data_IF_502797375769
#
_entry.id   IF_502797375769
#
_cell.length_a   1.000
_cell.length_b   1.000
_cell.length_c   1.000
_cell.angle_alpha   90.00
_cell.angle_beta   90.00
_cell.angle_gamma   90.00
#
_symmetry.space_group_name_H-M   'P 1'
#
loop_
_entity.id
_entity.type
_entity.pdbx_description
1 polymer ?
#
# COMPACT_ATOMS: atom_id res chain seq x y z
N UNK A 1 1.70 18.62 -6.22
CA UNK A 1 1.13 17.31 -6.36
C UNK A 1 1.16 17.50 -7.88
N UNK A 2 0.32 18.33 -8.49
CA UNK A 2 -0.14 18.48 -10.10
C UNK A 2 1.11 18.08 -10.70
N UNK A 3 2.05 19.22 -10.14
CA UNK A 3 3.17 18.80 -10.94
C UNK A 3 3.58 17.61 -11.01
N UNK A 4 3.97 16.67 -9.48
CA UNK A 4 4.16 15.80 -9.05
C UNK A 4 3.25 14.61 -10.06
N UNK A 5 2.31 14.33 -10.10
CA UNK A 5 1.80 13.49 -10.99
C UNK A 5 1.88 13.76 -12.22
N UNK A 6 2.07 14.67 -13.04
CA UNK A 6 2.65 14.92 -14.47
C UNK A 6 3.94 14.03 -14.35
N UNK A 7 4.79 14.53 -13.44
CA UNK A 7 5.95 14.03 -13.68
C UNK A 7 6.20 12.30 -13.57
N UNK A 8 5.43 11.86 -12.52
CA UNK A 8 5.49 10.32 -12.42
C UNK A 8 4.81 9.78 -13.85
N UNK A 9 3.61 10.31 -14.34
CA UNK A 9 3.15 9.56 -15.29
C UNK A 9 4.03 9.72 -16.57
N UNK A 10 5.03 10.88 -16.68
CA UNK A 10 6.19 11.02 -17.80
C UNK A 10 7.44 10.28 -17.64
N UNK A 11 7.24 10.01 -16.16
CA UNK A 11 8.87 8.99 -15.59
C UNK A 11 8.68 7.80 -15.54
N UNK A 12 7.40 7.38 -15.53
CA UNK A 12 7.23 6.03 -15.27
C UNK A 12 6.36 5.19 -16.07
N UNK A 13 4.89 6.41 -16.49
CA UNK A 13 4.06 5.48 -16.84
C UNK A 13 3.05 5.52 -15.91
N UNK A 14 2.93 5.68 -14.86
CA UNK A 14 1.86 6.19 -13.74
C UNK A 14 0.22 6.30 -13.85
N UNK A 15 -0.20 5.51 -13.74
CA UNK A 15 -1.85 5.54 -13.77
C UNK A 15 -2.49 5.64 -12.45
N UNK A 16 -1.86 5.42 -11.40
CA UNK A 16 -2.42 5.49 -10.12
C UNK A 16 -1.18 5.76 -9.18
N UNK A 17 -2.29 6.84 -8.24
CA UNK A 17 -1.25 7.51 -6.81
C UNK A 17 -1.63 6.80 -5.81
N UNK A 18 -1.10 6.40 -5.19
CA UNK A 18 -1.37 6.24 -3.51
C UNK A 18 -0.44 6.98 -2.65
N UNK A 19 -1.68 8.04 -1.55
CA UNK A 19 -0.95 9.10 -0.69
C UNK A 19 -1.01 8.57 0.66
N UNK A 20 -0.10 8.52 1.62
CA UNK A 20 -0.16 8.76 2.85
C UNK A 20 -0.65 9.24 3.85
N UNK A 21 -0.02 10.82 3.12
CA UNK A 21 -1.11 11.87 3.77
C UNK A 21 -0.53 12.42 5.28
N UNK A 22 0.57 12.03 6.00
CA UNK A 22 0.86 12.09 7.31
C UNK A 22 0.73 13.97 8.01
N UNK A 23 -0.16 14.34 9.01
CA UNK A 23 -0.88 15.42 9.37
C UNK A 23 -1.13 16.22 8.30
N UNK A 24 -2.38 15.30 7.09
CA UNK A 24 -2.95 16.24 6.39
C UNK A 24 -4.38 16.06 6.97
N UNK A 25 -4.78 16.90 7.51
CA UNK A 25 -6.55 16.43 8.29
C UNK A 25 -6.82 17.50 7.72
N UNK A 26 -6.71 17.97 6.29
CA UNK A 26 -7.80 19.16 5.47
C UNK A 26 -8.41 18.45 4.13
N UNK A 27 -9.89 18.74 4.47
CA UNK A 27 -10.28 18.32 3.15
C UNK A 27 -9.82 18.92 1.47
N UNK A 28 -8.84 20.08 1.44
CA UNK A 28 -8.10 20.81 0.55
C UNK A 28 -6.74 19.86 0.21
N UNK A 29 -6.55 18.82 0.81
CA UNK A 29 -5.68 18.08 0.27
C UNK A 29 -6.12 16.91 -0.48
N UNK A 30 -7.18 16.49 -0.25
CA UNK A 30 -8.08 15.49 -0.93
C UNK A 30 -8.66 15.80 -2.27
N UNK A 31 -8.89 17.46 -2.30
CA UNK A 31 -9.44 17.90 -3.15
C UNK A 31 -8.05 18.17 -4.20
N UNK A 32 -7.29 18.85 -3.70
CA UNK A 32 -5.95 19.15 -4.91
C UNK A 32 -5.84 17.73 -5.39
N UNK A 33 -5.69 16.24 -4.71
CA UNK A 33 -5.46 15.10 -5.35
C UNK A 33 -6.45 14.60 -6.05
N UNK A 34 -7.63 15.44 -6.01
CA UNK A 34 -8.82 14.87 -6.92
C UNK A 34 -8.51 16.01 -8.66
N UNK A 35 -7.92 17.22 -7.79
CA UNK A 35 -7.96 17.78 -9.24
C UNK A 35 -6.33 17.75 -10.18
N UNK A 36 -5.36 17.01 -9.47
CA UNK A 36 -4.16 16.16 -9.76
C UNK A 36 -4.70 14.83 -10.85
N UNK A 37 -6.07 14.12 -10.46
CA UNK A 37 -5.60 12.86 -10.62
C UNK A 37 -6.30 13.39 -12.18
N UNK A 38 -7.47 14.51 -12.02
CA UNK A 38 -8.11 14.34 -13.44
C UNK A 38 -7.22 15.28 -14.44
N UNK A 39 -6.69 16.35 -13.91
CA UNK A 39 -5.61 17.09 -14.95
C UNK A 39 -4.57 15.78 -15.32
N UNK A 40 -4.19 14.96 -14.84
CA UNK A 40 -3.04 14.03 -15.64
C UNK A 40 -3.78 12.44 -16.00
N UNK A 41 -4.94 12.81 -16.02
CA UNK A 41 -5.85 11.48 -16.37
C UNK A 41 -5.30 10.31 -15.31
N UNK A 42 -5.11 10.15 -14.26
CA UNK A 42 -4.97 8.78 -12.98
C UNK A 42 -5.61 8.89 -11.79
N UNK A 43 -5.76 7.87 -11.76
CA UNK A 43 -6.14 7.35 -10.03
C UNK A 43 -5.80 7.74 -8.94
N UNK A 44 -6.50 7.93 -7.97
CA UNK A 44 -5.72 8.00 -6.52
C UNK A 44 -6.30 7.18 -5.45
N UNK A 45 -5.59 6.81 -4.82
CA UNK A 45 -6.33 5.95 -3.48
C UNK A 45 -5.78 7.01 -2.37
N UNK A 46 -7.21 6.97 -1.66
CA UNK A 46 -7.07 8.27 -0.49
C UNK A 46 -6.95 6.98 0.59
N UNK A 47 -6.56 7.60 1.44
CA UNK A 47 -6.02 6.89 3.01
C UNK A 47 -6.37 8.19 3.84
N UNK A 48 -6.87 7.13 4.89
CA UNK A 48 -6.62 8.01 6.71
C UNK A 48 -5.99 7.84 7.14
N UNK A 49 -5.09 8.97 7.41
CA UNK A 49 -3.99 9.14 8.34
C UNK A 49 -4.36 8.30 9.52
N UNK A 50 -3.63 7.23 9.97
CA UNK A 50 -3.80 6.98 11.40
C UNK A 50 -2.96 7.39 12.42
N UNK A 51 -1.95 8.00 12.31
CA UNK A 51 -1.26 8.67 13.39
C UNK A 51 -0.60 7.31 14.06
N UNK A 52 -0.51 6.34 13.91
CA UNK A 52 -0.04 4.99 14.38
C UNK A 52 -0.39 4.53 15.45
N UNK A 53 -1.70 4.52 15.11
CA UNK A 53 -2.54 4.78 16.28
C UNK A 53 -2.41 5.45 17.42
N UNK A 54 -1.46 6.40 17.77
CA UNK A 54 -1.20 7.43 18.57
C UNK A 54 -2.07 8.11 19.08
N UNK A 55 -3.05 8.89 18.32
CA UNK A 55 -4.10 9.44 18.19
C UNK A 55 -5.11 9.24 17.72
N UNK A 56 -5.95 10.35 18.14
CA UNK A 56 -7.81 10.22 17.70
C UNK A 56 -7.58 11.05 16.21
N UNK A 57 -6.45 11.55 15.50
CA UNK A 57 -6.61 12.73 14.93
C UNK A 57 -6.88 11.67 12.98
N UNK A 58 -6.92 10.45 13.31
CA UNK A 58 -7.25 9.73 12.63
C UNK A 58 -9.14 9.91 11.86
N UNK A 59 -10.11 10.36 12.96
CA UNK A 59 -11.49 11.00 12.98
C UNK A 59 -11.25 12.19 11.88
N UNK A 60 -10.41 13.20 12.01
CA UNK A 60 -9.96 14.27 11.82
C UNK A 60 -9.65 13.74 9.82
N UNK A 61 -9.01 13.07 9.58
CA UNK A 61 -8.19 12.60 8.52
C UNK A 61 -9.93 12.19 7.44
N UNK A 62 -10.15 11.07 8.35
CA UNK A 62 -11.66 10.02 7.86
C UNK A 62 -12.82 11.37 7.42
N UNK A 63 -13.13 13.02 8.22
CA UNK A 63 -14.11 13.31 8.07
C UNK A 63 -13.49 14.55 6.76
N UNK A 64 -12.18 14.29 6.67
CA UNK A 64 -11.96 15.31 5.82
C UNK A 64 -11.75 14.87 4.30
N UNK A 65 -12.01 13.54 4.26
CA UNK A 65 -12.25 13.12 3.02
C UNK A 65 -13.82 12.81 2.87
N UNK A 66 -14.25 12.62 3.89
CA UNK A 66 -15.93 12.64 3.41
C UNK A 66 -16.52 13.81 3.32
N UNK A 67 -15.71 15.23 3.67
CA UNK A 67 -15.90 16.56 3.13
C UNK A 67 -15.85 17.04 1.95
N UNK A 68 -14.45 16.33 1.35
CA UNK A 68 -14.86 15.97 0.01
C UNK A 68 -15.72 15.39 -1.27
N UNK A 69 -15.82 14.00 -0.69
CA UNK A 69 -16.99 13.28 -1.12
C UNK A 69 -18.70 13.55 -0.79
N UNK A 70 -18.67 14.59 -0.23
CA UNK A 70 -19.91 15.08 0.27
C UNK A 70 -20.01 16.48 -0.77
N UNK A 71 -18.87 16.63 -1.00
CA UNK A 71 -18.97 18.49 -1.76
C UNK A 71 -19.60 18.26 -3.49
N UNK A 72 -20.40 19.50 -3.43
CA UNK A 72 -20.81 19.58 -4.68
C UNK A 72 -20.09 19.41 -6.01
N UNK A 73 -18.63 20.23 -5.48
CA UNK A 73 -17.78 20.16 -6.78
C UNK A 73 -17.01 18.41 -6.91
N UNK A 74 -16.64 18.16 -5.90
CA UNK A 74 -15.93 17.24 -5.95
C UNK A 74 -16.54 16.19 -6.19
N UNK A 75 -17.86 15.74 -5.17
CA UNK A 75 -18.14 14.83 -4.99
C UNK A 75 -18.91 13.54 -6.17
N UNK A 76 -19.37 14.90 -7.46
CA UNK A 76 -19.79 14.05 -8.63
C UNK A 76 -18.52 13.42 -9.38
N UNK A 77 -17.13 13.86 -9.31
CA UNK A 77 -16.47 13.81 -9.96
C UNK A 77 -16.12 12.38 -9.09
N UNK A 78 -15.41 12.61 -7.72
CA UNK A 78 -14.60 11.41 -7.06
C UNK A 78 -14.84 9.95 -7.61
N UNK A 79 -16.21 9.26 -7.72
CA UNK A 79 -15.92 7.91 -8.14
C UNK A 79 -15.62 7.17 -9.87
N UNK A 80 -15.13 8.75 -10.34
CA UNK A 80 -14.16 8.44 -11.71
C UNK A 80 -12.73 8.59 -11.49
N UNK A 81 -12.55 8.59 -9.94
CA UNK A 81 -10.87 9.45 -9.94
C UNK A 81 -10.62 8.89 -8.61
N UNK A 82 -11.23 8.34 -7.94
CA UNK A 82 -11.10 8.01 -6.54
C UNK A 82 -10.79 6.39 -6.83
N UNK A 83 -9.69 6.00 -6.86
CA UNK A 83 -9.47 4.15 -7.29
C UNK A 83 -10.60 3.64 -6.02
N UNK A 84 -9.81 3.68 -4.83
CA UNK A 84 -10.41 2.63 -3.82
C UNK A 84 -9.64 4.28 -2.46
N UNK A 85 -10.74 3.77 -1.42
CA UNK A 85 -10.37 4.82 0.17
C UNK A 85 -9.68 3.81 0.77
N UNK A 86 -8.71 3.59 1.62
CA UNK A 86 -8.09 2.82 2.52
C UNK A 86 -8.72 3.70 3.90
N UNK A 87 -9.01 2.98 5.07
CA UNK A 87 -9.42 3.09 6.42
C UNK A 87 -8.13 2.61 6.92
N UNK A 88 -6.81 3.21 6.89
CA UNK A 88 -5.49 3.40 6.72
C UNK A 88 -4.36 2.80 6.62
N UNK A 89 -3.10 3.02 6.66
CA UNK A 89 -2.17 1.58 6.53
C UNK A 89 -1.22 1.41 7.66
N UNK A 90 -1.18 -0.34 7.76
CA UNK A 90 -0.92 -0.70 9.04
C UNK A 90 -1.82 -0.56 10.02
N UNK A 91 -3.31 -0.31 9.93
CA UNK A 91 -3.94 -0.10 11.02
C UNK A 91 -4.12 -0.28 12.26
N UNK A 92 -4.30 -2.18 11.88
CA UNK A 92 -4.24 -3.30 12.87
C UNK A 92 -3.19 -2.99 13.74
N UNK A 93 -2.04 -3.22 12.69
CA UNK A 93 -0.77 -3.69 13.07
C UNK A 93 -0.42 -2.00 13.96
N UNK A 94 -0.48 -1.03 13.98
CA UNK A 94 -0.62 0.08 14.64
C UNK A 94 -1.06 0.04 15.71
N UNK A 95 -2.39 -0.54 16.36
CA UNK A 95 -3.15 -1.00 17.17
C UNK A 95 -4.02 0.06 17.20
N UNK A 96 -4.60 0.91 15.91
CA UNK A 96 -5.62 1.99 16.02
C UNK A 96 -6.55 2.24 16.70
N UNK A 97 -7.33 2.65 16.78
CA UNK A 97 -8.84 2.77 17.27
C UNK A 97 -8.86 1.37 18.29
N UNK A 98 -8.25 2.41 19.37
CA UNK A 98 -8.51 1.29 20.93
C UNK A 98 -8.21 -0.31 20.49
N UNK A 99 -7.75 -0.73 19.55
CA UNK A 99 -7.74 -2.43 19.27
C UNK A 99 -8.17 -2.82 18.32
N UNK A 100 -8.37 -4.11 18.09
CA UNK A 100 -8.30 -5.16 17.00
C UNK A 100 -10.00 -5.12 16.59
N UNK A 101 -11.02 -5.24 17.61
CA UNK A 101 -12.24 -5.34 17.84
C UNK A 101 -13.00 -4.03 17.41
N UNK A 102 -12.64 -3.16 17.85
CA UNK A 102 -13.53 -1.93 17.58
C UNK A 102 -12.89 -1.33 16.00
N UNK A 103 -11.50 -1.56 15.87
CA UNK A 103 -11.00 -1.43 14.21
C UNK A 103 -12.22 -1.94 13.95
N UNK A 104 -12.62 -3.16 13.67
CA UNK A 104 -13.13 -4.01 12.23
C UNK A 104 -14.68 -3.27 12.47
N UNK A 105 -15.12 -2.81 13.32
CA UNK A 105 -16.67 -2.50 13.29
C UNK A 105 -16.59 -1.03 12.62
N UNK A 106 -15.90 -0.18 13.12
CA UNK A 106 -15.45 1.13 12.41
C UNK A 106 -15.03 1.33 10.92
N UNK A 107 -14.25 -0.04 10.43
CA UNK A 107 -13.72 -0.56 9.28
C UNK A 107 -15.27 -0.56 8.80
N UNK A 108 -16.31 -1.50 9.11
CA UNK A 108 -17.68 -1.59 8.44
C UNK A 108 -18.41 -0.70 8.23
N UNK A 109 -18.33 0.18 9.43
CA UNK A 109 -19.07 1.61 9.01
C UNK A 109 -18.66 2.81 8.19
N UNK A 110 -17.08 2.63 7.78
CA UNK A 110 -16.21 3.22 6.75
C UNK A 110 -16.63 2.57 5.47
N UNK A 111 -16.69 1.65 5.45
CA UNK A 111 -16.76 0.53 3.95
C UNK A 111 -18.49 1.32 3.80
N UNK A 112 -19.57 1.18 4.81
CA UNK A 112 -20.76 1.53 4.05
C UNK A 112 -21.14 3.02 3.63
N UNK A 113 -20.12 3.82 4.10
CA UNK A 113 -20.11 4.46 3.88
C UNK A 113 -19.66 5.19 2.76
N UNK A 114 -18.43 5.01 2.64
CA UNK A 114 -17.28 5.17 1.22
C UNK A 114 -18.53 4.28 -0.10
N UNK A 115 -18.86 2.85 0.57
CA UNK A 115 -19.26 2.50 -0.65
C UNK A 115 -20.50 3.53 -1.25
N UNK A 116 -21.31 4.35 -0.28
CA UNK A 116 -22.25 5.27 -0.75
C UNK A 116 -22.12 6.06 -1.84
N UNK A 117 -20.79 6.26 -1.89
CA UNK A 117 -20.28 7.08 -3.20
C UNK A 117 -19.83 6.41 -4.33
N UNK A 118 -19.99 4.96 -4.43
CA UNK A 118 -19.71 4.39 -5.57
C UNK A 118 -18.31 3.93 -5.63
N UNK A 119 -17.37 4.32 -4.01
CA UNK A 119 -15.87 3.88 -4.32
C UNK A 119 -15.71 3.18 -3.08
N UNK A 120 -15.11 1.83 -3.48
CA UNK A 120 -14.55 0.34 -3.08
C UNK A 120 -13.75 1.17 -1.85
N UNK A 121 -13.87 0.58 -0.91
CA UNK A 121 -13.21 1.01 0.82
C UNK A 121 -12.41 -0.50 1.63
N UNK A 122 -11.37 -0.34 1.98
CA UNK A 122 -10.81 -1.13 2.43
C UNK A 122 -9.69 -1.22 3.76
N UNK A 123 -8.62 -1.80 3.78
CA UNK A 123 -7.53 -1.13 4.65
C UNK A 123 -6.11 -1.83 4.04
N UNK A 124 -4.54 -0.88 3.75
CA UNK A 124 -3.34 -1.11 3.16
C UNK A 124 -2.84 -1.93 4.70
N UNK A 125 -2.51 -3.19 4.94
CA UNK A 125 -1.95 -3.84 5.81
C UNK A 125 -1.15 -5.31 5.21
N UNK A 126 -0.64 -5.96 6.27
CA UNK A 126 0.40 -7.03 6.58
C UNK A 126 -0.31 -8.09 6.67
N UNK A 127 -0.99 -8.60 5.47
CA UNK A 127 -1.86 -9.55 6.01
C UNK A 127 -1.73 -11.01 6.07
N UNK A 128 -0.26 -11.06 6.12
CA UNK A 128 0.25 -12.57 6.51
C UNK A 128 0.87 -12.74 7.86
N UNK A 129 0.93 -11.53 8.77
CA UNK A 129 1.41 -11.25 9.56
C UNK A 129 0.68 -12.27 10.72
N UNK A 130 1.29 -13.36 11.60
CA UNK A 130 0.44 -14.93 12.56
C UNK A 130 0.19 -13.79 13.57
N UNK A 131 -1.15 -14.15 14.04
CA UNK A 131 -1.41 -14.19 15.13
C UNK A 131 -2.23 -12.58 15.49
N UNK A 132 -1.92 -12.20 14.34
CA UNK A 132 -2.51 -10.28 14.04
C UNK A 132 -3.85 -10.77 12.89
N UNK A 133 -3.05 -10.90 11.77
CA UNK A 133 -3.71 -10.86 10.59
C UNK A 133 -4.01 -11.99 10.60
N UNK A 134 -2.90 -13.47 10.09
CA UNK A 134 -3.38 -14.38 9.82
C UNK A 134 -2.90 -15.05 11.33
N UNK A 135 -3.23 -16.53 11.10
CA UNK A 135 -3.76 -17.82 11.78
C UNK A 135 -2.88 -18.02 12.57
N UNK A 136 -2.87 -18.37 14.09
CA UNK A 136 -1.58 -18.27 14.71
C UNK A 136 -0.19 -19.00 13.80
N UNK A 137 -0.54 -19.91 13.06
CA UNK A 137 0.58 -21.00 12.20
C UNK A 137 0.50 -20.51 10.72
N UNK A 138 -0.07 -18.99 10.53
CA UNK A 138 -0.08 -18.42 9.34
C UNK A 138 -0.42 -19.15 7.69
N UNK A 139 -1.51 -19.87 8.31
CA UNK A 139 -2.36 -20.77 6.99
C UNK A 139 -3.27 -20.48 7.00
N UNK A 140 -4.28 -19.77 8.02
CA UNK A 140 -5.27 -19.16 7.22
C UNK A 140 -5.35 -17.36 7.62
N UNK A 141 -6.63 -16.92 7.77
CA UNK A 141 -6.71 -15.79 8.57
C UNK A 141 -7.04 -16.11 10.06
N UNK A 142 -6.75 -14.88 10.78
CA UNK A 142 -7.05 -15.39 12.37
C UNK A 142 -8.50 -14.49 12.48
N UNK A 143 -9.09 -14.26 13.49
CA UNK A 143 -9.74 -13.62 13.83
C UNK A 143 -10.59 -11.93 13.54
N UNK A 144 -9.20 -11.42 13.69
CA UNK A 144 -9.28 -10.01 13.04
C UNK A 144 -8.87 -9.98 11.36
N UNK A 145 -8.26 -10.69 10.98
CA UNK A 145 -8.39 -10.44 9.54
C UNK A 145 -9.16 -11.25 8.91
N UNK A 146 -9.94 -12.36 9.35
CA UNK A 146 -11.40 -12.59 9.07
C UNK A 146 -12.27 -11.53 9.10
N UNK A 147 -12.38 -10.71 10.50
CA UNK A 147 -13.44 -9.62 10.58
C UNK A 147 -12.92 -8.24 9.21
N UNK A 148 -11.43 -8.03 8.89
CA UNK A 148 -11.03 -7.18 8.18
C UNK A 148 -11.16 -7.46 6.85
N UNK A 149 -11.40 -8.90 6.66
CA UNK A 149 -11.88 -9.47 4.98
C UNK A 149 -13.43 -9.28 5.09
N UNK A 150 -14.32 -9.31 6.29
CA UNK A 150 -15.66 -8.84 6.03
C UNK A 150 -16.18 -7.75 5.28
N UNK A 151 -15.21 -6.46 6.02
CA UNK A 151 -15.35 -5.21 6.24
C UNK A 151 -14.43 -4.61 4.90
N UNK A 152 -13.81 -5.50 3.95
CA UNK A 152 -13.10 -4.66 2.93
C UNK A 152 -13.59 -5.20 1.21
N UNK A 153 -13.81 -4.36 0.35
CA UNK A 153 -13.98 -4.71 -0.62
C UNK A 153 -12.61 -5.40 -1.75
N UNK A 154 -11.82 -5.04 -1.23
CA UNK A 154 -10.13 -5.13 -1.73
C UNK A 154 -9.13 -5.64 -0.60
N UNK A 155 -8.08 -6.15 -1.30
CA UNK A 155 -7.15 -6.60 -0.50
C UNK A 155 -6.03 -5.72 -1.40
N UNK A 156 -5.50 -4.85 -0.25
CA UNK A 156 -4.08 -4.01 -0.06
C UNK A 156 -3.17 -4.30 -0.12
N UNK A 157 -2.14 -5.14 -0.19
CA UNK A 157 -1.18 -5.12 0.66
C UNK A 157 0.07 -5.12 0.96
N UNK A 158 0.60 -5.00 1.75
CA UNK A 158 1.78 -5.02 2.46
C UNK A 158 3.00 -6.14 1.87
N UNK A 159 3.50 -6.43 1.22
CA UNK A 159 5.17 -7.41 0.69
C UNK A 159 6.32 -6.55 0.84
N UNK A 160 6.84 -6.79 1.79
CA UNK A 160 8.21 -5.80 1.89
C UNK A 160 8.99 -6.54 2.44
N UNK A 161 9.72 -7.59 1.77
CA UNK A 161 11.04 -8.52 2.07
C UNK A 161 12.43 -7.66 2.45
N UNK A 162 12.40 -6.30 2.47
CA UNK A 162 13.14 -5.21 2.87
C UNK A 162 13.26 -5.70 4.51
N UNK A 163 12.24 -5.85 5.00
CA UNK A 163 12.26 -5.68 6.04
C UNK A 163 12.11 -7.03 7.65
N UNK A 164 12.70 -8.15 6.33
CA UNK A 164 12.56 -9.96 6.68
C UNK A 164 14.25 -9.84 6.95
N UNK A 165 14.35 -10.44 8.02
CA UNK A 165 15.79 -10.57 8.64
C UNK A 165 16.68 -11.22 7.69
N UNK A 166 15.64 -12.36 6.91
CA UNK A 166 16.40 -13.31 6.32
C UNK A 166 16.30 -13.91 5.10
N UNK A 167 15.45 -12.31 4.77
CA UNK A 167 15.47 -12.50 3.28
C UNK A 167 16.60 -11.66 2.28
N UNK A 168 17.58 -12.03 1.66
CA UNK A 168 18.66 -11.26 0.80
C UNK A 168 17.74 -10.66 -0.34
N UNK A 169 18.59 -9.91 -0.79
CA UNK A 169 17.63 -8.95 -2.16
C UNK A 169 17.70 -9.88 -3.15
N UNK A 170 18.46 -11.19 -3.41
CA UNK A 170 18.50 -11.95 -4.48
C UNK A 170 17.31 -12.75 -4.19
N UNK A 171 16.26 -12.80 -3.13
CA UNK A 171 15.47 -13.52 -2.66
C UNK A 171 14.17 -12.80 -2.63
N UNK A 172 13.99 -11.74 -2.69
CA UNK A 172 13.21 -10.14 -2.68
C UNK A 172 11.92 -10.87 -3.72
N UNK A 173 12.38 -11.19 -4.92
CA UNK A 173 11.46 -11.42 -5.82
C UNK A 173 10.49 -12.85 -5.61
N UNK A 174 10.96 -13.63 -5.24
CA UNK A 174 10.74 -15.17 -4.41
C UNK A 174 10.08 -14.95 -3.66
N UNK A 175 10.55 -14.29 -3.01
CA UNK A 175 9.24 -13.66 -1.35
C UNK A 175 8.05 -13.54 -1.56
N UNK A 176 8.15 -12.04 -2.88
CA UNK A 176 7.04 -11.98 -3.35
C UNK A 176 5.88 -12.53 -3.87
N UNK A 177 6.59 -13.43 -4.63
CA UNK A 177 5.57 -13.99 -5.20
C UNK A 177 5.06 -15.06 -4.19
N UNK A 178 5.86 -15.99 -3.04
CA UNK A 178 5.20 -16.72 -1.95
C UNK A 178 4.16 -15.99 -1.92
N UNK A 179 4.45 -14.63 -0.99
CA UNK A 179 3.20 -14.32 -0.36
C UNK A 179 2.08 -13.62 -1.33
N UNK A 180 2.08 -13.18 -2.22
CA UNK A 180 1.03 -12.92 -3.22
C UNK A 180 -0.09 -14.35 -3.41
N UNK A 181 1.10 -15.17 -3.77
CA UNK A 181 0.51 -16.90 -3.68
C UNK A 181 -0.76 -17.11 -2.29
N UNK A 182 -0.15 -16.74 -1.49
CA UNK A 182 -0.49 -16.82 0.24
C UNK A 182 -2.07 -15.65 0.01
N UNK A 183 -1.78 -14.88 -0.13
CA UNK A 183 -2.51 -13.57 0.00
C UNK A 183 -3.91 -13.51 -1.27
N UNK A 184 -3.64 -14.26 -2.25
CA UNK A 184 -4.61 -14.77 -3.40
C UNK A 184 -5.38 -15.99 -3.13
N UNK A 185 -4.50 -16.69 -2.40
CA UNK A 185 -5.48 -18.47 -1.37
C UNK A 185 -6.35 -18.04 -0.50
N UNK A 186 -6.00 -17.07 0.60
CA UNK A 186 -6.26 -17.54 1.96
C UNK A 186 -7.25 -16.14 1.82
N UNK A 187 -6.82 -15.11 1.17
CA UNK A 187 -7.63 -14.01 1.56
C UNK A 187 -9.16 -13.76 0.42
N UNK A 188 -8.65 -13.64 -0.77
CA UNK A 188 -9.86 -14.00 -2.13
C UNK A 188 -10.17 -12.71 -2.24
N UNK A 189 -9.75 -11.42 -2.18
CA UNK A 189 -10.38 -10.17 -2.75
C UNK A 189 -9.54 -10.12 -3.76
N UNK A 190 -9.95 -9.09 -4.85
CA UNK A 190 -9.44 -8.33 -5.65
C UNK A 190 -8.01 -7.70 -4.92
N UNK A 191 -7.02 -8.12 -5.52
CA UNK A 191 -5.45 -8.01 -4.75
C UNK A 191 -4.72 -6.59 -5.05
N UNK A 192 -4.34 -6.01 -4.75
CA UNK A 192 -3.29 -4.97 -5.24
C UNK A 192 -1.93 -4.74 -3.91
N UNK A 193 -0.45 -5.20 -4.38
CA UNK A 193 0.24 -4.68 -3.57
C UNK A 193 0.51 -2.79 -3.40
N UNK A 194 0.29 -2.70 -2.43
CA UNK A 194 -0.02 -0.89 -2.14
C UNK A 194 1.21 -0.44 -1.37
N UNK A 195 2.40 -1.62 -0.78
CA UNK A 195 3.47 -1.14 -0.18
C UNK A 195 4.33 -2.32 -0.23
N UNK A 196 5.80 -2.13 -1.27
CA UNK A 196 6.84 -2.71 -1.55
C UNK A 196 7.98 -2.44 -1.52
N UNK A 197 9.37 -2.05 -1.58
CA UNK A 197 10.26 -1.44 -1.34
C UNK A 197 11.89 -2.27 -0.70
N UNK A 198 12.50 -1.58 -1.22
CA UNK A 198 14.31 -1.47 -1.39
C UNK A 198 14.80 -0.72 -1.06
N UNK A 199 15.71 -0.18 -0.29
CA UNK A 199 16.37 1.05 0.58
C UNK A 199 17.65 1.40 -0.27
N UNK A 200 17.72 2.54 -1.17
CA UNK A 200 18.60 2.51 -1.97
C UNK A 200 20.10 2.88 -0.90
N UNK A 201 19.72 3.47 0.27
CA UNK A 201 20.60 3.79 1.10
C UNK A 201 20.87 3.31 2.66
N UNK A 202 21.02 3.71 3.31
CA UNK A 202 21.83 3.21 4.99
C UNK A 202 20.35 3.57 5.57
N UNK A 203 19.73 2.90 6.34
CA UNK A 203 18.30 3.31 6.93
C UNK A 203 18.32 2.79 8.55
N UNK A 204 18.97 3.61 9.80
CA UNK A 204 19.06 3.88 11.22
C UNK A 204 17.46 3.58 11.48
N UNK A 205 16.55 3.72 10.82
CA UNK A 205 15.15 3.90 11.63
C UNK A 205 14.84 2.86 11.42
N UNK A 206 14.46 1.92 10.44
CA UNK A 206 13.44 1.12 10.43
C UNK A 206 13.97 -0.22 9.92
N UNK A 207 15.27 -0.59 9.76
CA UNK A 207 15.82 -1.83 8.93
C UNK A 207 17.25 -1.18 9.21
N UNK A 208 17.84 -1.38 10.59
CA UNK A 208 18.76 -1.46 11.37
C UNK A 208 19.79 -2.59 10.55
N UNK A 209 20.88 -2.14 10.26
CA UNK A 209 21.98 -3.24 9.61
C UNK A 209 21.34 -3.90 8.33
N UNK A 210 20.01 -3.51 7.57
CA UNK A 210 20.00 -4.20 6.20
C UNK A 210 20.70 -3.53 5.09
N UNK A 211 21.32 -4.46 4.51
CA UNK A 211 22.07 -4.17 3.33
C UNK A 211 21.07 -3.48 2.40
N UNK A 212 22.03 -1.63 1.93
CA UNK A 212 21.24 -1.24 0.91
C UNK A 212 21.39 -1.67 -0.44
N UNK A 213 20.51 -1.26 -1.69
CA UNK A 213 20.88 -1.28 -2.81
C UNK A 213 22.80 -1.17 -3.29
N UNK A 214 23.52 -0.27 -2.79
CA UNK A 214 24.59 -0.34 -2.96
C UNK A 214 25.31 -1.42 -2.47
N UNK A 215 24.63 -2.14 -1.55
CA UNK A 215 25.60 -3.53 -0.82
C UNK A 215 25.45 -4.38 -1.51
N UNK A 216 23.82 -4.72 -2.01
CA UNK A 216 23.17 -5.90 -2.67
C UNK A 216 23.97 -5.67 -4.18
N UNK A 217 23.97 -4.72 -4.51
CA UNK A 217 25.09 -4.46 -6.23
C UNK A 217 26.28 -5.05 -6.23
N UNK A 218 27.06 -5.00 -4.77
CA UNK A 218 27.98 -5.55 -4.60
C UNK A 218 28.22 -7.15 -4.46
N UNK A 219 27.22 -7.39 -3.46
CA UNK A 219 26.85 -8.98 -3.86
C UNK A 219 26.80 -9.58 -4.79
N UNK A 220 25.84 -8.77 -5.70
CA UNK A 220 25.65 -9.78 -7.10
C UNK A 220 27.05 -9.53 -8.39
N UNK A 221 27.89 -8.04 -7.61
CA UNK A 221 28.92 -8.96 -8.40
C UNK A 221 29.90 -9.73 -7.81
N UNK A 222 29.86 -10.04 -6.89
CA UNK A 222 30.83 -11.34 -6.49
C UNK A 222 30.94 -12.29 -7.35
N UNK A 223 30.25 -12.90 -7.91
CA UNK A 223 30.05 -13.43 -9.09
C UNK A 223 31.05 -13.11 -10.49
N UNK A 224 31.50 -11.62 -10.04
CA UNK A 224 32.18 -11.35 -11.68
C UNK A 224 33.39 -12.54 -12.48
N UNK A 225 33.63 -13.45 -12.07
CA UNK A 225 34.79 -14.14 -12.42
C UNK A 225 33.86 -15.55 -13.50
N UNK A 226 32.79 -15.05 -13.68
CA UNK A 226 31.81 -16.07 -14.57
C UNK A 226 31.32 -14.64 -16.25
N UNK A 227 32.19 -14.77 -16.34
CA UNK A 227 31.99 -13.79 -18.47
C UNK A 227 30.39 -14.58 -18.91
N UNK A 228 29.67 -15.47 -18.71
CA UNK A 228 29.07 -16.35 -19.16
C UNK A 228 27.76 -15.78 -18.48
N UNK A 229 27.37 -15.01 -17.33
CA UNK A 229 26.35 -14.84 -16.77
C UNK A 229 25.41 -13.66 -17.15
N UNK A 230 24.26 -13.74 -17.85
CA UNK A 230 23.00 -13.18 -19.07
C UNK A 230 23.00 -12.27 -17.45
N UNK A 231 23.00 -12.57 -16.52
CA UNK A 231 22.38 -11.76 -15.21
C UNK A 231 21.90 -10.37 -15.06
N UNK A 232 22.67 -9.51 -15.32
CA UNK A 232 22.71 -8.06 -15.14
C UNK A 232 21.95 -7.36 -16.09
N UNK A 233 21.97 -7.58 -17.53
CA UNK A 233 20.88 -6.94 -18.46
C UNK A 233 19.57 -7.71 -18.57
N UNK A 234 19.45 -8.97 -17.39
CA UNK A 234 18.17 -9.72 -17.15
C UNK A 234 17.72 -8.94 -16.30
N UNK A 235 17.83 -8.22 -15.30
CA UNK A 235 17.61 -7.34 -14.14
C UNK A 235 17.27 -6.19 -14.50
N UNK A 236 17.86 -5.24 -15.54
CA UNK A 236 17.42 -4.03 -15.91
C UNK A 236 16.52 -4.36 -16.93
N UNK A 237 16.36 -5.08 -17.50
CA UNK A 237 15.53 -5.84 -18.28
C UNK A 237 14.04 -5.82 -18.09
N UNK A 238 14.33 -6.64 -16.76
CA UNK A 238 13.16 -7.58 -16.27
C UNK A 238 12.11 -6.46 -15.13
N UNK A 239 13.09 -5.61 -14.52
CA UNK A 239 12.66 -4.30 -13.97
C UNK A 239 11.88 -3.40 -14.80
N UNK A 240 12.33 -2.79 -15.70
CA UNK A 240 11.61 -2.05 -17.11
C UNK A 240 10.60 -2.66 -17.59
N UNK A 241 10.47 -4.20 -17.27
CA UNK A 241 9.17 -5.26 -18.50
C UNK A 241 8.10 -5.20 -17.24
N UNK A 242 8.75 -5.29 -16.32
CA UNK A 242 7.94 -5.63 -15.43
C UNK A 242 7.12 -4.43 -15.01
N UNK A 243 7.98 -3.61 -15.27
CA UNK A 243 6.81 -2.41 -14.56
C UNK A 243 5.84 -1.96 -15.78
N UNK A 244 5.94 -2.53 -16.81
CA UNK A 244 4.57 -2.74 -17.72
C UNK A 244 3.40 -3.44 -17.37
N UNK A 245 3.54 -4.07 -16.34
CA UNK A 245 2.40 -5.17 -15.72
C UNK A 245 1.51 -4.15 -14.67
N UNK A 246 1.90 -3.60 -14.51
CA UNK A 246 1.21 -2.66 -12.96
C UNK A 246 0.44 -1.19 -13.49
N UNK A 247 -0.03 -1.38 -15.19
CA UNK A 247 -0.51 -0.23 -15.89
C UNK A 247 -1.56 -0.49 -15.95
#
# INVERSE_FOLDING_TARGET
MNADFAQMKRDFGASIVRMYYPICLKASVFENALKAGVANDMAVIFQVWTDFGESDDWKKSQQAIYNVLDSTEFGSIAPYVVHSVDFGSEPVTDYMDGGRQQFVTDLGLFKKKINSYGIPAGISEVWDQPGIMSSGDGKGLGPTGTGVKANSDYCHAHIMPYYQTDIPFSQAWSYIQKQLEWVKGVVQLPTMITETQWAWGRNDGHAVNRPDLSSALIELKGDENDESSPRLWQVRSEIAKNTRWLA
#
